data_IF_011799897965
#
_entry.id   IF_011799897965
#
_cell.length_a   1.000
_cell.length_b   1.000
_cell.length_c   1.000
_cell.angle_alpha   90.00
_cell.angle_beta   90.00
_cell.angle_gamma   90.00
#
_symmetry.space_group_name_H-M   'P 1'
#
loop_
_entity.id
_entity.type
_entity.pdbx_description
1 polymer ?
#
# COMPACT_ATOMS: atom_id res chain seq x y z
N UNK A 1 -6.60 -12.84 16.06
CA UNK A 1 -5.83 -11.57 14.55
C UNK A 1 -5.34 -12.71 14.25
N UNK A 2 -4.94 -13.10 13.14
CA UNK A 2 -4.07 -13.30 12.18
C UNK A 2 -2.89 -13.14 12.28
N UNK A 3 -1.93 -13.78 12.36
CA UNK A 3 -0.32 -14.04 12.25
C UNK A 3 -0.03 -12.93 11.53
N UNK A 4 -0.52 -13.47 9.99
CA UNK A 4 0.61 -12.84 8.91
C UNK A 4 -0.85 -12.71 7.81
N UNK A 5 -0.74 -11.88 7.21
CA UNK A 5 -1.72 -11.55 5.72
C UNK A 5 -0.88 -11.85 4.69
N UNK A 6 -1.70 -12.08 3.45
CA UNK A 6 -1.18 -13.26 2.18
C UNK A 6 -1.61 -11.39 1.41
N UNK A 7 -0.84 -11.79 0.41
CA UNK A 7 -0.62 -10.27 -0.95
C UNK A 7 -2.42 -10.14 -1.08
N UNK A 8 -3.51 -11.50 -1.04
CA UNK A 8 -4.72 -11.59 -1.43
C UNK A 8 -5.15 -10.52 -0.45
N UNK A 9 -5.27 -11.04 0.87
CA UNK A 9 -5.66 -10.19 2.00
C UNK A 9 -5.44 -9.03 1.92
N UNK A 10 -3.67 -8.57 1.99
CA UNK A 10 -3.39 -7.20 1.77
C UNK A 10 -4.28 -6.20 0.30
N UNK A 11 -4.14 -7.06 -0.91
CA UNK A 11 -4.89 -6.43 -1.87
C UNK A 11 -6.18 -6.27 -1.59
N UNK A 12 -7.11 -6.63 -0.87
CA UNK A 12 -8.57 -6.76 -0.85
C UNK A 12 -8.90 -5.54 0.12
N UNK A 13 -7.77 -5.16 1.32
CA UNK A 13 -7.80 -4.22 2.48
C UNK A 13 -7.43 -2.85 2.07
N UNK A 14 -6.48 -2.74 0.95
CA UNK A 14 -5.81 -1.90 0.31
C UNK A 14 -7.25 -1.51 -0.92
N UNK A 15 -7.95 -2.32 -1.32
CA UNK A 15 -8.86 -2.05 -2.28
C UNK A 15 -7.99 -2.12 -4.18
N UNK A 16 -6.68 -2.46 -4.14
CA UNK A 16 -5.64 -2.73 -5.24
C UNK A 16 -5.34 -4.03 -5.27
N UNK A 17 -4.71 -3.99 -6.65
CA UNK A 17 -3.94 -5.58 -7.27
C UNK A 17 -3.22 -5.96 -6.58
N UNK A 18 -3.21 -7.49 -6.28
CA UNK A 18 -1.96 -8.29 -5.76
C UNK A 18 -0.78 -7.61 -6.52
N UNK A 19 -0.70 -7.57 -7.68
CA UNK A 19 0.51 -6.97 -8.38
C UNK A 19 1.45 -5.54 -8.06
N UNK A 20 0.21 -4.52 -7.57
CA UNK A 20 0.56 -3.59 -7.14
C UNK A 20 1.15 -4.20 -5.73
N UNK A 21 0.47 -4.80 -4.80
CA UNK A 21 1.02 -4.93 -3.24
C UNK A 21 2.27 -5.62 -3.41
N UNK A 22 2.57 -6.52 -4.35
CA UNK A 22 3.86 -7.17 -5.07
C UNK A 22 4.44 -6.45 -4.83
N UNK A 23 4.41 -5.33 -5.96
CA UNK A 23 5.76 -4.12 -6.40
C UNK A 23 6.01 -3.44 -4.95
N UNK A 24 4.86 -3.52 -4.18
CA UNK A 24 5.32 -2.53 -3.43
C UNK A 24 6.31 -3.05 -2.05
N UNK A 25 5.98 -4.08 -2.19
CA UNK A 25 6.66 -5.28 -1.32
C UNK A 25 8.08 -5.42 -1.58
N UNK A 26 8.36 -5.65 -3.17
CA UNK A 26 9.61 -5.40 -3.11
C UNK A 26 10.43 -4.42 -3.32
N UNK A 27 10.04 -3.10 -3.22
CA UNK A 27 10.38 -1.76 -3.20
C UNK A 27 10.60 -1.96 -1.85
N UNK A 28 10.09 -2.25 -0.60
CA UNK A 28 10.43 -2.41 0.60
C UNK A 28 11.50 -3.84 1.18
N UNK A 29 11.88 -3.86 0.02
CA UNK A 29 13.34 -4.71 0.32
C UNK A 29 13.13 -6.43 0.84
N UNK A 30 11.34 -6.85 1.19
CA UNK A 30 10.82 -7.96 1.25
C UNK A 30 10.89 -9.16 0.44
N UNK A 31 11.64 -10.14 0.86
CA UNK A 31 11.43 -10.89 0.15
C UNK A 31 10.24 -12.26 0.32
N UNK A 32 10.19 -13.33 -0.30
CA UNK A 32 9.69 -14.10 -0.47
C UNK A 32 9.82 -15.24 0.60
N UNK A 33 8.98 -15.93 1.52
CA UNK A 33 9.74 -17.23 1.73
C UNK A 33 9.04 -18.31 1.65
N UNK A 34 9.25 -19.17 1.32
CA UNK A 34 8.66 -19.89 0.26
C UNK A 34 7.76 -20.18 -0.68
N UNK A 35 8.04 -18.98 -1.42
CA UNK A 35 7.33 -18.01 -2.76
C UNK A 35 5.95 -17.62 -2.34
N UNK A 36 6.00 -17.08 -1.22
CA UNK A 36 4.76 -16.28 -0.50
C UNK A 36 5.31 -15.12 -0.12
N UNK A 37 4.50 -13.90 -0.11
CA UNK A 37 4.70 -13.21 1.06
C UNK A 37 4.10 -13.02 2.34
N UNK A 38 4.40 -13.38 3.42
CA UNK A 38 3.75 -13.05 4.45
C UNK A 38 4.02 -12.13 5.33
N UNK A 39 2.60 -10.98 5.20
CA UNK A 39 2.62 -9.77 5.98
C UNK A 39 2.48 -9.92 7.14
N UNK A 40 2.96 -8.98 7.69
CA UNK A 40 2.81 -8.89 8.90
C UNK A 40 1.93 -7.57 9.51
N UNK A 41 0.80 -7.56 10.45
CA UNK A 41 0.39 -6.90 10.70
C UNK A 41 0.99 -5.24 10.76
N UNK A 42 2.25 -4.87 11.36
CA UNK A 42 2.80 -3.78 11.47
C UNK A 42 3.57 -3.59 9.89
N UNK A 43 3.61 -4.21 9.24
CA UNK A 43 4.02 -3.61 7.63
C UNK A 43 2.36 -3.94 6.57
N UNK A 44 1.29 -4.45 6.90
CA UNK A 44 -0.11 -3.85 6.43
C UNK A 44 -0.05 -2.23 7.12
N UNK A 45 0.32 -2.51 8.26
CA UNK A 45 0.05 -0.81 8.61
C UNK A 45 1.03 0.16 8.07
N UNK A 46 2.49 -0.37 7.59
CA UNK A 46 3.36 0.84 7.20
C UNK A 46 2.60 0.71 5.24
N UNK A 47 2.29 -0.07 5.13
CA UNK A 47 1.57 -0.04 3.46
C UNK A 47 0.64 0.66 3.12
N UNK A 48 -0.31 0.36 4.52
CA UNK A 48 -1.30 1.67 4.45
C UNK A 48 -1.03 3.30 4.36
N UNK A 49 0.18 3.38 5.31
CA UNK A 49 0.76 5.00 5.54
C UNK A 49 0.71 5.30 3.93
N UNK A 50 2.42 4.67 3.23
CA UNK A 50 2.30 4.67 2.21
C UNK A 50 1.47 5.09 1.20
N UNK A 51 0.13 4.68 0.92
CA UNK A 51 -0.68 4.76 0.24
C UNK A 51 -1.48 5.82 0.09
N UNK A 52 -1.47 6.44 1.67
CA UNK A 52 -1.99 8.03 1.99
C UNK A 52 -0.95 8.92 1.47
N UNK A 53 0.11 8.62 0.88
CA UNK A 53 1.57 9.71 1.06
C UNK A 53 1.27 9.68 -0.88
N UNK A 54 0.88 8.59 -1.64
CA UNK A 54 0.72 9.16 -2.78
C UNK A 54 0.00 9.94 -3.91
N UNK A 55 -0.95 10.42 -2.49
CA UNK A 55 -2.22 11.41 -3.27
C UNK A 55 -2.01 12.56 -2.93
N UNK A 56 -1.42 13.20 -2.27
CA UNK A 56 -1.34 14.53 -2.70
C UNK A 56 -0.21 15.28 -3.66
N UNK A 57 -1.12 15.04 -4.58
CA UNK A 57 -0.62 16.51 -5.81
C UNK A 57 -0.50 17.60 -5.13
N UNK A 58 1.05 18.43 -5.06
CA UNK A 58 1.31 19.81 -4.61
C UNK A 58 0.80 20.06 -6.31
N UNK A 59 -0.60 20.57 -6.24
CA UNK A 59 -1.51 20.87 -7.14
C UNK A 59 -2.70 21.62 -7.53
N UNK A 60 -3.18 21.62 -6.23
CA UNK A 60 -4.75 22.79 -6.04
C UNK A 60 -3.98 23.68 -5.02
N UNK A 61 -3.68 24.64 -6.03
CA UNK A 61 -3.60 26.29 -5.44
C UNK A 61 -5.40 26.51 -6.01
N UNK A 62 -6.40 27.15 -5.10
CA UNK A 62 -7.61 27.43 -5.74
C UNK A 62 -7.34 28.50 -6.59
N UNK A 63 -8.16 28.08 -7.98
CA UNK A 63 -8.82 29.25 -9.10
C UNK A 63 -9.69 29.38 -8.16
N UNK A 64 -9.91 29.98 -7.25
CA UNK A 64 -11.44 30.78 -6.89
C UNK A 64 -11.52 31.97 -7.77
N UNK A 65 -11.96 32.27 -8.67
CA UNK A 65 -12.62 33.32 -9.28
C UNK A 65 -12.67 34.41 -8.62
N UNK A 66 -12.50 35.74 -8.79
CA UNK A 66 -13.07 37.07 -8.34
C UNK A 66 -12.99 37.67 -9.42
N UNK A 67 -14.22 38.56 -9.56
CA UNK A 67 -15.18 38.95 -10.52
C UNK A 67 -14.61 40.71 -10.56
#
# INVERSE_FOLDING_TARGET
MKPFYTVADVAEILGTSKVNVTEMLKRTGKEKVSGVYLISPDELAYLKERRGKVGRPKGQKNKKSEE
#
